data_IF_510791934545
#
_entry.id   IF_510791934545
#
_cell.length_a   1.000
_cell.length_b   1.000
_cell.length_c   1.000
_cell.angle_alpha   90.00
_cell.angle_beta   90.00
_cell.angle_gamma   90.00
#
_symmetry.space_group_name_H-M   'P 1'
#
loop_
_entity.id
_entity.type
_entity.pdbx_description
1 polymer ?
#
# COMPACT_ATOMS: atom_id res chain seq x y z
N UNK A 1 -28.48 -4.20 -5.67
CA UNK A 1 -27.37 -3.54 -4.89
C UNK A 1 -27.20 -2.16 -5.29
N UNK A 2 -27.15 -1.49 -4.90
CA UNK A 2 -27.98 0.09 -4.11
C UNK A 2 -26.40 0.99 -3.75
N UNK A 3 -25.76 0.57 -3.09
CA UNK A 3 -24.61 1.31 -2.71
C UNK A 3 -23.31 0.84 -2.99
N UNK A 4 -22.75 -0.70 -4.01
CA UNK A 4 -22.18 -1.28 -4.97
C UNK A 4 -20.01 -0.35 -4.15
N UNK A 5 -20.63 -0.93 -2.84
CA UNK A 5 -19.07 -0.93 -1.61
C UNK A 5 -18.46 -1.68 -2.49
N UNK A 6 -17.18 -1.35 -3.21
CA UNK A 6 -15.93 -2.46 -3.07
C UNK A 6 -15.85 -2.84 -1.75
N UNK A 7 -16.34 -4.22 -2.00
CA UNK A 7 -15.87 -5.07 -0.55
C UNK A 7 -14.32 -5.24 -0.86
N UNK A 8 -13.65 -4.65 0.09
CA UNK A 8 -12.09 -4.90 0.34
C UNK A 8 -11.90 -5.65 0.99
N UNK A 9 -11.40 -6.43 1.27
CA UNK A 9 -11.21 -7.43 2.75
C UNK A 9 -9.63 -6.53 3.52
N UNK A 10 -9.78 -5.38 4.92
CA UNK A 10 -8.71 -5.26 5.22
C UNK A 10 -7.74 -6.68 5.91
N UNK A 11 -6.79 -6.65 5.52
CA UNK A 11 -6.16 -7.70 6.14
C UNK A 11 -4.89 -7.44 6.98
N UNK A 12 -4.40 -6.36 7.21
CA UNK A 12 -3.21 -5.82 8.10
C UNK A 12 -3.82 -4.20 8.58
N UNK A 13 -3.08 -3.99 9.86
CA UNK A 13 -2.69 -2.26 10.27
C UNK A 13 -1.40 -2.28 10.27
N UNK A 14 -0.19 -2.11 10.05
CA UNK A 14 1.28 -2.18 10.25
C UNK A 14 1.20 -1.37 11.72
N UNK A 15 2.29 -1.62 12.32
CA UNK A 15 2.72 -0.66 13.06
C UNK A 15 3.60 -0.14 12.92
N UNK A 16 3.96 1.53 12.97
CA UNK A 16 4.46 2.52 11.85
C UNK A 16 5.15 3.73 13.01
N UNK A 17 6.67 3.66 13.25
CA UNK A 17 7.85 4.17 13.47
C UNK A 17 7.12 5.81 13.82
N UNK A 18 6.31 6.35 13.06
CA UNK A 18 5.87 7.51 12.94
C UNK A 18 4.75 7.63 13.53
N UNK A 19 4.29 8.26 14.40
CA UNK A 19 3.07 8.30 14.89
C UNK A 19 1.78 9.33 14.70
N UNK A 20 2.49 9.95 13.66
CA UNK A 20 1.16 10.49 12.39
C UNK A 20 1.30 10.19 11.37
N UNK A 21 1.86 8.69 11.33
CA UNK A 21 1.49 8.02 9.84
C UNK A 21 0.23 6.71 10.15
N UNK A 22 -0.24 6.33 9.45
CA UNK A 22 -1.27 5.46 9.49
C UNK A 22 -1.33 4.65 7.86
N UNK A 23 -0.82 2.94 8.07
CA UNK A 23 -1.03 2.34 7.35
C UNK A 23 -2.37 1.63 6.83
N UNK A 24 -2.94 0.97 6.04
CA UNK A 24 -4.00 0.44 5.94
C UNK A 24 -3.65 -0.80 4.88
N UNK A 25 -3.53 -2.02 4.96
CA UNK A 25 -3.30 -3.15 3.89
C UNK A 25 -4.52 -3.60 3.85
N UNK A 26 -4.96 -3.75 2.40
CA UNK A 26 -6.52 -4.33 1.64
C UNK A 26 -5.83 -5.44 0.43
N UNK A 27 -7.02 -5.99 0.65
CA UNK A 27 -6.57 -7.39 -0.25
C UNK A 27 -8.18 -6.61 -1.32
N UNK A 28 -7.78 -7.15 -2.50
CA UNK A 28 -9.58 -6.35 -3.84
C UNK A 28 -10.07 -7.78 -3.69
N UNK A 29 -10.48 -8.83 -2.67
CA UNK A 29 -11.27 -10.12 -3.10
C UNK A 29 -13.02 -10.30 -3.13
N UNK A 30 -13.18 -8.70 -3.54
CA UNK A 30 -14.84 -8.30 -3.37
C UNK A 30 -15.84 -9.02 -2.37
N UNK A 31 -14.51 -9.12 -1.29
CA UNK A 31 -15.15 -9.94 0.03
C UNK A 31 -15.51 -11.45 0.42
N UNK A 32 -14.97 -12.20 -1.05
CA UNK A 32 -14.64 -13.38 -1.49
C UNK A 32 -13.78 -14.39 -1.52
N UNK A 33 -12.67 -13.53 0.31
CA UNK A 33 -11.82 -14.61 0.40
C UNK A 33 -10.50 -15.07 -0.39
N UNK A 34 -10.53 -14.34 -1.80
CA UNK A 34 -9.54 -14.67 -2.80
C UNK A 34 -8.06 -14.49 -2.34
N UNK A 35 -7.32 -15.49 -2.11
CA UNK A 35 -5.69 -15.00 -1.52
C UNK A 35 -5.36 -14.72 -2.61
N UNK A 36 -4.93 -14.77 -3.85
CA UNK A 36 -4.68 -14.35 -5.29
C UNK A 36 -5.39 -12.90 -5.64
N UNK A 37 -6.12 -12.43 -4.96
CA UNK A 37 -6.60 -10.92 -5.13
C UNK A 37 -5.53 -9.77 -5.12
N UNK A 38 -5.62 -8.56 -5.46
CA UNK A 38 -4.17 -7.74 -5.41
C UNK A 38 -4.44 -6.92 -4.89
N UNK A 39 -3.37 -6.46 -3.70
CA UNK A 39 -3.15 -6.14 -2.51
C UNK A 39 -3.18 -4.66 -2.69
N UNK A 40 -3.71 -3.47 -1.92
CA UNK A 40 -3.86 -2.11 -2.10
C UNK A 40 -3.49 -1.80 -0.64
N UNK A 41 -2.68 -0.69 -0.29
CA UNK A 41 -2.08 0.07 0.65
C UNK A 41 -2.92 1.30 0.22
N UNK A 42 -3.23 1.82 1.64
CA UNK A 42 -3.73 3.30 2.00
C UNK A 42 -2.81 3.92 2.89
N UNK A 43 -1.75 4.91 2.61
CA UNK A 43 -1.06 5.27 3.51
C UNK A 43 -1.28 6.75 3.60
N UNK A 44 -1.85 7.28 5.44
CA UNK A 44 -1.92 8.65 5.61
C UNK A 44 -1.20 8.91 6.09
N UNK A 45 -0.82 10.13 5.88
CA UNK A 45 0.39 11.18 7.15
C UNK A 45 -1.26 12.25 7.82
N UNK A 46 -1.55 12.10 8.71
CA UNK A 46 -2.20 13.33 10.04
C UNK A 46 -1.30 14.53 10.61
N UNK A 47 -1.03 14.62 10.09
CA UNK A 47 0.20 15.97 10.45
C UNK A 47 0.68 17.15 9.49
N UNK A 48 0.83 18.37 9.90
CA UNK A 48 1.17 19.58 8.98
C UNK A 48 2.87 19.26 8.77
N UNK A 49 3.37 18.41 9.15
CA UNK A 49 4.58 18.52 8.58
C UNK A 49 5.15 17.20 7.27
N UNK A 50 5.87 17.18 6.56
CA UNK A 50 5.71 16.01 5.69
C UNK A 50 6.95 14.93 6.98
N UNK A 51 6.52 13.76 6.17
CA UNK A 51 6.87 12.65 6.91
C UNK A 51 7.50 11.68 5.58
N UNK A 52 9.08 10.71 6.04
CA UNK A 52 9.40 9.79 5.43
C UNK A 52 9.51 8.26 6.67
N UNK A 53 8.98 7.51 6.14
CA UNK A 53 7.96 5.92 6.89
C UNK A 53 8.09 4.40 6.13
N UNK A 54 8.83 3.99 7.19
CA UNK A 54 8.51 2.44 6.28
C UNK A 54 7.59 1.97 6.68
N UNK A 55 7.23 0.96 5.67
CA UNK A 55 5.98 0.16 5.49
C UNK A 55 6.47 -0.79 6.02
N UNK A 56 6.11 -2.02 6.54
CA UNK A 56 6.18 -3.50 6.87
C UNK A 56 5.15 -3.96 6.93
N UNK A 57 4.87 -4.94 6.16
CA UNK A 57 4.08 -5.86 6.84
C UNK A 57 3.74 -7.64 5.85
N UNK A 58 3.58 -8.95 6.44
CA UNK A 58 3.90 -9.75 6.32
C UNK A 58 2.61 -10.93 5.38
N UNK A 59 1.64 -9.40 5.15
CA UNK A 59 1.33 -9.35 3.59
C UNK A 59 1.61 -9.35 2.85
N UNK A 60 2.97 -8.33 2.34
CA UNK A 60 3.36 -7.63 1.37
C UNK A 60 4.26 -8.60 0.37
N UNK A 61 3.32 -9.14 -0.99
CA UNK A 61 4.40 -9.86 -1.66
C UNK A 61 6.29 -9.94 -2.15
N UNK A 62 7.19 -10.03 -1.58
CA UNK A 62 8.66 -9.43 -1.88
C UNK A 62 8.47 -9.16 -3.53
N UNK A 63 9.61 -8.28 -3.60
CA UNK A 63 10.35 -7.46 -4.92
C UNK A 63 9.01 -6.94 -6.19
N UNK A 64 7.40 -7.12 -5.49
CA UNK A 64 6.45 -6.23 -5.91
C UNK A 64 6.63 -4.61 -5.92
N UNK A 65 6.61 -4.02 -7.43
CA UNK A 65 6.49 -3.08 -7.59
C UNK A 65 5.64 -2.30 -6.96
N UNK A 66 5.61 -0.79 -5.99
CA UNK A 66 4.63 -0.04 -5.82
C UNK A 66 4.44 1.14 -6.43
N UNK A 67 3.18 0.64 -6.29
CA UNK A 67 2.54 1.82 -8.40
C UNK A 67 1.51 2.60 -6.79
N UNK A 68 1.46 4.12 -7.55
CA UNK A 68 0.41 4.70 -7.67
C UNK A 68 -0.54 5.11 -8.19
N UNK A 69 -1.66 4.65 -7.48
CA UNK A 69 -2.62 4.35 -8.01
C UNK A 69 -3.49 5.33 -9.09
N UNK A 70 -3.36 6.51 -8.82
CA UNK A 70 -3.92 7.18 -9.41
C UNK A 70 -3.07 8.09 -10.62
N UNK A 71 -1.47 7.51 -9.82
CA UNK A 71 -0.59 8.45 -11.06
C UNK A 71 -0.15 7.05 -11.98
N UNK A 72 -0.48 6.19 -11.71
CA UNK A 72 0.41 4.96 -12.08
C UNK A 72 2.01 4.87 -12.43
N UNK A 73 2.29 5.96 -11.54
CA UNK A 73 4.32 5.57 -11.26
C UNK A 73 4.67 4.33 -10.58
N UNK A 74 5.47 3.54 -10.61
CA UNK A 74 6.35 3.29 -9.13
C UNK A 74 6.64 4.07 -8.05
N UNK A 75 6.68 4.35 -7.42
CA UNK A 75 7.16 5.20 -6.11
C UNK A 75 7.85 4.13 -5.68
N UNK A 76 8.15 3.03 -5.44
CA UNK A 76 9.20 2.28 -4.43
C UNK A 76 8.87 0.83 -5.17
N UNK A 77 9.91 -0.20 -4.34
CA UNK A 77 9.48 -1.78 -4.57
C UNK A 77 9.46 -2.12 -2.87
N UNK A 78 8.95 -3.47 -2.78
CA UNK A 78 9.17 -4.35 -1.84
C UNK A 78 10.39 -4.95 -1.92
N UNK A 79 10.96 -4.80 -0.31
CA UNK A 79 12.30 -5.65 -0.15
C UNK A 79 11.85 -6.92 -0.23
N UNK A 80 12.84 -7.99 -0.08
CA UNK A 80 12.97 -9.04 0.41
C UNK A 80 13.04 -9.25 2.26
N UNK A 81 12.58 -8.02 2.83
CA UNK A 81 12.42 -8.13 4.35
C UNK A 81 10.39 -7.67 4.21
N UNK A 82 10.05 -7.87 3.30
CA UNK A 82 8.43 -7.59 2.93
C UNK A 82 8.46 -5.57 3.71
N UNK A 83 9.41 -5.15 3.42
CA UNK A 83 9.28 -3.58 3.53
C UNK A 83 9.34 -2.66 2.53
N UNK A 84 8.83 -1.16 2.64
CA UNK A 84 9.43 -0.14 1.84
C UNK A 84 9.08 0.90 2.38
N UNK A 85 9.93 2.31 1.57
CA UNK A 85 10.03 3.92 2.30
C UNK A 85 8.99 4.37 1.63
N UNK A 86 8.55 5.33 1.90
CA UNK A 86 7.54 5.98 1.05
C UNK A 86 7.86 7.80 2.01
N UNK A 87 7.21 8.66 0.84
CA UNK A 87 7.40 10.40 1.49
C UNK A 87 5.92 10.65 1.48
N UNK A 88 5.62 11.09 2.53
CA UNK A 88 4.01 11.88 2.24
C UNK A 88 4.06 13.27 2.87
N UNK A 89 3.95 13.89 1.98
CA UNK A 89 3.46 15.65 2.29
C UNK A 89 2.83 15.56 3.30
N UNK A 90 2.55 16.93 4.22
CA UNK A 90 1.23 17.55 5.31
C UNK A 90 0.42 17.00 4.55
N UNK A 91 -0.61 16.46 5.48
CA UNK A 91 -2.14 15.91 5.57
C UNK A 91 -2.15 15.05 4.02
N UNK A 92 -1.36 14.46 3.22
CA UNK A 92 -0.91 13.99 2.01
C UNK A 92 -1.93 12.24 2.57
N UNK A 93 -1.60 12.38 1.51
CA UNK A 93 -2.39 10.48 1.36
C UNK A 93 -1.55 9.39 -0.03
N UNK A 94 -1.34 8.39 0.15
CA UNK A 94 -0.77 7.36 -1.12
C UNK A 94 -2.12 6.48 -1.51
N UNK A 95 -2.33 6.22 -2.23
CA UNK A 95 -3.05 4.91 -2.77
C UNK A 95 -2.37 4.04 -3.58
N UNK A 96 -1.71 3.05 -3.00
CA UNK A 96 -0.64 2.32 -4.02
C UNK A 96 -1.02 0.79 -3.99
N UNK A 97 -0.86 0.14 -4.88
CA UNK A 97 -1.01 -1.07 -5.70
C UNK A 97 0.38 -1.49 -5.72
N UNK A 98 0.23 -3.15 -5.30
CA UNK A 98 1.36 -4.38 -5.69
C UNK A 98 0.90 -4.81 -6.30
N UNK A 99 2.42 -5.14 -7.78
CA UNK A 99 2.34 -5.30 -8.91
C UNK A 99 2.97 -6.12 -8.59
N UNK A 100 3.34 -7.20 -10.00
CA UNK A 100 4.41 -8.39 -9.79
C UNK A 100 5.62 -7.29 -10.76
N UNK A 101 5.85 -6.68 -11.69
CA UNK A 101 6.06 -5.56 -12.29
C UNK A 101 7.79 -5.96 -12.43
N UNK A 102 7.70 -7.16 -13.13
CA UNK A 102 9.35 -7.69 -13.59
C UNK A 102 10.22 -6.21 -14.05
N UNK A 103 11.35 -5.86 -13.83
CA UNK A 103 12.10 -4.96 -14.12
C UNK A 103 12.43 -5.67 -16.10
N UNK A 104 12.15 -4.42 -16.80
CA UNK A 104 11.75 -4.66 -18.09
C UNK A 104 13.41 -4.78 -18.31
N UNK A 105 13.70 -6.13 -18.58
CA UNK A 105 15.36 -6.34 -19.23
C UNK A 105 15.63 -5.87 -20.35
N UNK A 106 16.41 -4.48 -19.99
CA UNK A 106 17.33 -3.55 -20.98
C UNK A 106 18.42 -4.05 -20.96
#
# INVERSE_FOLDING_TARGET
REHGVAIETQIDVPDVAHPGMLVLVHRLDDGLGDEGAPIQLTVLNFTAEPIEGTVHSEQLPVRHAVVDAQTHEVVSRVDDLQSFIVHLEPYGGLFLLLTEEEPAAS
#
